data_IF_202198409021
#
_entry.id   IF_202198409021
#
_cell.length_a   1.000
_cell.length_b   1.000
_cell.length_c   1.000
_cell.angle_alpha   90.00
_cell.angle_beta   90.00
_cell.angle_gamma   90.00
#
_symmetry.space_group_name_H-M   'P 1'
#
loop_
_entity.id
_entity.type
_entity.pdbx_description
1 polymer ?
#
# COMPACT_ATOMS: atom_id res chain seq x y z
N UNK A 1 -17.19 0.43 2.52
CA UNK A 1 -17.37 1.39 2.56
C UNK A 1 -18.71 1.91 3.48
N UNK A 2 -19.66 0.49 3.39
CA UNK A 2 -20.42 0.63 4.78
C UNK A 2 -20.05 -0.11 6.38
N UNK A 3 -19.35 -0.51 6.03
CA UNK A 3 -18.17 -0.97 7.58
C UNK A 3 -17.27 0.35 8.12
N UNK A 4 -17.27 1.18 7.30
CA UNK A 4 -16.69 2.61 7.88
C UNK A 4 -15.40 3.05 7.99
N UNK A 5 -14.78 1.96 6.99
CA UNK A 5 -13.20 2.38 6.36
C UNK A 5 -12.96 3.46 5.63
N UNK A 6 -12.25 4.35 5.55
CA UNK A 6 -11.65 5.42 4.72
C UNK A 6 -11.08 5.45 3.61
N UNK A 7 -11.24 4.05 2.94
CA UNK A 7 -10.34 3.72 1.65
C UNK A 7 -10.41 2.36 1.30
N UNK A 8 -10.75 2.23 0.01
CA UNK A 8 -10.55 1.15 -0.78
C UNK A 8 -9.08 1.00 -1.52
N UNK A 9 -8.24 -0.47 -1.75
CA UNK A 9 -7.49 -0.39 -2.76
C UNK A 9 -8.03 -1.36 -3.29
N UNK A 10 -7.66 -1.58 -4.69
CA UNK A 10 -7.78 -2.92 -5.68
C UNK A 10 -6.41 -3.01 -6.02
N UNK A 11 -6.15 -3.87 -5.73
CA UNK A 11 -5.09 -4.79 -6.28
C UNK A 11 -5.26 -6.36 -6.62
N UNK A 12 -4.45 -6.65 -7.74
CA UNK A 12 -4.25 -8.41 -8.56
C UNK A 12 -4.01 -9.12 -8.06
N UNK A 13 -4.26 -8.89 -6.57
CA UNK A 13 -3.25 -10.13 -5.98
C UNK A 13 -3.81 -11.77 -6.19
N UNK A 14 -4.69 -11.80 -6.83
CA UNK A 14 -4.85 -13.08 -6.95
C UNK A 14 -4.47 -13.69 -8.64
N UNK A 15 -3.48 -12.58 -9.46
CA UNK A 15 -3.28 -13.25 -10.70
C UNK A 15 -1.90 -13.64 -10.64
N UNK A 16 -1.14 -14.25 -9.47
CA UNK A 16 -0.06 -15.32 -9.34
C UNK A 16 0.28 -16.40 -10.80
N UNK A 17 0.97 -16.28 -11.12
CA UNK A 17 2.54 -15.21 -11.18
C UNK A 17 2.62 -14.14 -11.75
N UNK A 18 3.02 -12.60 -11.41
CA UNK A 18 3.00 -11.65 -11.34
C UNK A 18 4.47 -11.45 -12.73
N UNK A 19 4.34 -10.46 -13.40
CA UNK A 19 5.30 -10.17 -14.17
C UNK A 19 5.80 -8.73 -13.61
N UNK A 20 7.09 -8.41 -13.62
CA UNK A 20 7.78 -7.76 -12.93
C UNK A 20 7.98 -5.90 -13.65
N UNK A 21 7.54 -5.34 -13.19
CA UNK A 21 7.46 -3.50 -13.51
C UNK A 21 6.69 -3.27 -14.61
N UNK A 22 6.36 -4.55 -15.21
CA UNK A 22 5.40 -3.92 -16.41
C UNK A 22 4.60 -4.78 -16.30
N UNK A 23 2.91 -4.72 -16.30
CA UNK A 23 1.99 -5.53 -16.52
C UNK A 23 1.61 -6.21 -17.94
N UNK A 24 0.84 -7.19 -18.09
CA UNK A 24 0.26 -7.49 -19.65
C UNK A 24 -0.82 -6.59 -19.53
N UNK A 25 -0.62 -6.26 -20.84
CA UNK A 25 -1.89 -5.03 -21.52
C UNK A 25 -3.22 -5.20 -20.82
N UNK A 26 -3.37 -6.66 -20.90
CA UNK A 26 -5.19 -7.03 -20.26
C UNK A 26 -5.12 -6.99 -19.55
N UNK A 27 -4.28 -7.09 -18.66
CA UNK A 27 -3.91 -6.99 -16.60
C UNK A 27 -4.41 -5.71 -16.51
N UNK A 28 -3.52 -4.23 -17.18
CA UNK A 28 -3.84 -3.06 -17.27
C UNK A 28 -5.08 -2.71 -18.03
N UNK A 29 -5.38 -3.07 -18.49
CA UNK A 29 -7.09 -2.84 -19.29
C UNK A 29 -8.23 -3.24 -18.00
N UNK A 30 -8.08 -4.11 -17.55
CA UNK A 30 -8.97 -5.05 -16.60
C UNK A 30 -9.15 -4.52 -15.40
N UNK A 31 -8.17 -4.26 -14.90
CA UNK A 31 -8.16 -3.24 -13.53
C UNK A 31 -8.27 -1.94 -14.02
N UNK A 32 -8.17 -1.50 -15.19
CA UNK A 32 -8.68 -0.51 -15.77
C UNK A 32 -10.18 0.24 -15.14
N UNK A 33 -10.99 -1.18 -16.23
CA UNK A 33 -12.43 -1.46 -15.81
C UNK A 33 -12.93 -1.26 -14.54
N UNK A 34 -12.18 -2.32 -13.92
CA UNK A 34 -12.33 -2.27 -12.58
C UNK A 34 -12.36 -1.47 -11.10
N UNK A 35 -11.14 -0.33 -11.43
CA UNK A 35 -11.22 0.67 -10.81
C UNK A 35 -12.25 1.46 -11.16
N UNK A 36 -12.73 1.90 -12.63
CA UNK A 36 -13.61 2.76 -12.76
C UNK A 36 -15.16 2.63 -12.04
N UNK A 37 -15.43 1.21 -12.06
CA UNK A 37 -16.94 0.34 -11.62
C UNK A 37 -16.85 0.66 -10.00
N UNK A 38 -15.42 0.30 -9.46
CA UNK A 38 -15.47 0.53 -8.05
C UNK A 38 -15.75 2.30 -8.12
N UNK A 39 -15.06 2.42 -8.28
CA UNK A 39 -15.23 4.59 -8.37
C UNK A 39 -16.47 5.01 -8.61
N UNK A 40 -17.58 4.16 -9.24
CA UNK A 40 -18.86 5.21 -9.27
C UNK A 40 -19.84 4.61 -8.19
N UNK A 41 -19.39 3.18 -7.33
CA UNK A 41 -20.27 3.12 -6.67
C UNK A 41 -19.77 3.17 -4.73
N UNK A 42 -18.86 3.98 -4.77
CA UNK A 42 -18.20 4.45 -3.24
C UNK A 42 -17.57 6.02 -3.89
N UNK A 43 -18.13 6.38 -1.64
CA UNK A 43 -17.74 8.13 -2.15
C UNK A 43 -16.82 8.12 -1.54
N UNK A 44 -16.00 6.90 -0.91
CA UNK A 44 -14.72 6.84 -0.51
C UNK A 44 -13.25 6.77 -1.27
N UNK A 45 -12.19 7.37 -0.97
CA UNK A 45 -11.02 7.17 -1.84
C UNK A 45 -10.89 5.79 -2.34
N UNK A 46 -10.20 5.73 -3.50
CA UNK A 46 -9.43 4.33 -3.85
C UNK A 46 -8.39 4.89 -4.36
N UNK A 47 -7.33 3.39 -4.07
CA UNK A 47 -6.28 3.38 -4.35
C UNK A 47 -6.33 2.02 -5.55
N UNK A 48 -4.74 2.18 -6.30
CA UNK A 48 -4.44 0.99 -7.14
C UNK A 48 -3.36 0.56 -7.14
N UNK A 49 -3.37 -0.53 -6.99
CA UNK A 49 -1.78 -1.69 -7.01
C UNK A 49 -1.81 -3.01 -7.87
N UNK A 50 -1.54 -2.55 -9.26
CA UNK A 50 -0.89 -3.23 -9.92
C UNK A 50 0.58 -4.19 -9.55
N UNK A 51 0.17 -5.62 -8.90
CA UNK A 51 1.55 -6.11 -8.96
C UNK A 51 2.09 -6.81 -9.97
N UNK A 52 3.29 -6.91 -9.89
CA UNK A 52 4.58 -6.77 -9.25
C UNK A 52 5.04 -5.58 -9.41
N UNK A 53 4.96 -4.31 -8.83
CA UNK A 53 5.88 -3.04 -8.87
C UNK A 53 5.47 -2.34 -10.44
N UNK A 54 4.18 -2.59 -10.61
CA UNK A 54 3.99 -2.54 -11.92
C UNK A 54 3.46 -0.84 -11.80
N UNK A 55 4.16 -0.03 -11.62
CA UNK A 55 3.97 1.41 -11.03
C UNK A 55 3.52 2.52 -11.66
N UNK A 56 3.85 1.97 -13.30
CA UNK A 56 3.38 3.15 -14.49
C UNK A 56 1.94 2.80 -14.45
N UNK A 57 1.66 1.30 -14.50
CA UNK A 57 -0.15 1.17 -15.04
C UNK A 57 -0.67 1.42 -13.72
N UNK A 58 0.08 1.04 -13.04
CA UNK A 58 -0.59 1.67 -11.32
C UNK A 58 -1.21 3.07 -11.66
N UNK A 59 -0.15 3.97 -11.78
CA UNK A 59 -0.02 5.30 -11.94
C UNK A 59 -1.46 5.45 -13.04
N UNK A 60 -1.42 5.17 -14.13
CA UNK A 60 -1.92 5.61 -15.29
C UNK A 60 -3.56 5.41 -15.20
N UNK A 61 -3.66 4.08 -14.33
CA UNK A 61 -5.27 3.44 -14.20
C UNK A 61 -5.70 4.75 -13.08
N UNK A 62 -4.78 4.47 -12.32
CA UNK A 62 -5.26 5.92 -11.31
C UNK A 62 -5.66 7.02 -11.44
N UNK A 63 -4.77 7.20 -12.22
CA UNK A 63 -5.11 8.64 -13.10
C UNK A 63 -6.23 9.07 -14.43
N UNK A 64 -6.47 7.60 -15.00
CA UNK A 64 -7.54 8.00 -15.76
C UNK A 64 -8.99 7.47 -14.94
N UNK A 65 -8.98 7.16 -13.94
CA UNK A 65 -10.30 6.97 -12.95
C UNK A 65 -10.50 7.64 -11.97
N UNK A 66 -9.34 8.80 -11.91
CA UNK A 66 -9.51 9.78 -10.71
C UNK A 66 -9.41 9.07 -9.51
N UNK A 67 -8.94 8.24 -9.36
CA UNK A 67 -8.18 7.63 -7.90
C UNK A 67 -7.35 8.37 -6.90
N UNK A 68 -7.20 8.40 -5.85
CA UNK A 68 -6.33 9.15 -5.00
C UNK A 68 -4.94 8.83 -4.50
N UNK A 69 -4.62 7.46 -4.87
CA UNK A 69 -3.69 7.26 -4.64
C UNK A 69 -3.12 5.60 -5.47
N UNK A 70 -1.94 5.40 -5.38
CA UNK A 70 -0.97 4.07 -5.57
C UNK A 70 -0.33 3.56 -4.45
N UNK A 71 -0.05 2.09 -4.72
CA UNK A 71 1.06 1.36 -3.74
C UNK A 71 1.94 1.28 -4.38
N UNK A 72 3.53 1.00 -3.99
CA UNK A 72 4.74 1.03 -4.67
C UNK A 72 5.02 0.28 -4.27
N UNK A 73 5.40 -1.50 -4.45
CA UNK A 73 6.18 -2.04 -3.34
C UNK A 73 7.74 -2.09 -3.39
N UNK A 74 8.38 -1.26 -4.93
CA UNK A 74 10.12 -0.82 -4.62
C UNK A 74 10.22 0.19 -4.66
N UNK A 75 9.90 1.52 -4.36
CA UNK A 75 9.66 2.82 -4.70
C UNK A 75 11.51 2.86 -4.66
N UNK A 76 12.75 2.81 -3.81
CA UNK A 76 13.69 2.82 -3.08
C UNK A 76 14.51 1.98 -3.09
N UNK A 77 14.14 1.13 -2.91
CA UNK A 77 15.03 -0.13 -2.23
C UNK A 77 14.86 -1.55 -3.52
N UNK A 78 15.87 -2.26 -3.83
CA UNK A 78 15.70 -3.09 -4.77
C UNK A 78 15.55 -4.55 -3.45
N UNK A 79 14.23 -5.45 -3.82
CA UNK A 79 13.76 -6.10 -3.27
C UNK A 79 14.42 -7.56 -4.22
N UNK A 80 14.46 -8.69 -3.49
CA UNK A 80 14.44 -10.46 -4.13
C UNK A 80 13.16 -10.37 -3.44
N UNK A 81 12.63 -11.16 -4.53
CA UNK A 81 11.29 -11.51 -4.46
C UNK A 81 10.61 -12.71 -5.32
N UNK A 82 10.17 -13.64 -4.89
CA UNK A 82 9.92 -15.06 -5.46
C UNK A 82 10.06 -15.05 -6.91
N UNK A 83 9.46 -13.58 -7.81
CA UNK A 83 9.30 -13.56 -9.27
C UNK A 83 10.37 -13.04 -9.42
N UNK A 84 11.68 -12.85 -9.12
CA UNK A 84 12.54 -12.26 -9.61
C UNK A 84 12.91 -10.99 -8.63
N UNK A 85 14.12 -9.94 -9.28
CA UNK A 85 14.83 -9.07 -8.61
C UNK A 85 13.55 -7.65 -8.69
N UNK A 86 13.04 -6.82 -8.02
CA UNK A 86 12.87 -5.78 -8.07
C UNK A 86 13.45 -4.33 -7.71
N UNK A 87 13.61 -3.35 -9.07
CA UNK A 87 14.61 -2.42 -9.07
C UNK A 87 13.55 -1.49 -8.70
N UNK A 88 14.44 -0.15 -8.36
CA UNK A 88 13.92 1.00 -7.40
C UNK A 88 13.42 1.44 -8.42
N UNK A 89 11.87 2.02 -8.38
CA UNK A 89 10.88 2.59 -9.41
C UNK A 89 10.63 4.27 -9.18
N UNK A 90 11.36 4.86 -8.21
CA UNK A 90 11.12 6.44 -7.98
C UNK A 90 11.24 7.10 -9.07
N UNK A 91 11.98 6.69 -9.56
CA UNK A 91 12.96 7.75 -10.93
C UNK A 91 11.66 7.30 -12.05
N UNK A 92 11.51 6.46 -13.06
CA UNK A 92 10.43 5.94 -13.60
C UNK A 92 9.22 6.74 -13.02
N UNK A 93 8.88 6.37 -12.07
CA UNK A 93 7.48 6.87 -11.55
C UNK A 93 7.32 8.44 -11.31
N UNK A 94 8.26 9.12 -10.80
CA UNK A 94 7.77 10.21 -10.33
C UNK A 94 8.46 11.26 -12.09
N UNK A 95 9.27 11.08 -12.72
CA UNK A 95 8.85 11.10 -14.33
C UNK A 95 7.37 11.14 -14.96
N UNK A 96 6.77 9.88 -14.77
CA UNK A 96 6.08 9.90 -15.71
C UNK A 96 4.41 10.46 -14.85
N UNK A 97 4.51 10.70 -13.79
CA UNK A 97 3.96 11.47 -12.75
C UNK A 97 3.72 12.98 -12.78
N UNK A 98 4.82 13.58 -13.10
CA UNK A 98 5.28 14.84 -13.90
C UNK A 98 4.47 14.94 -15.71
N UNK A 99 4.87 14.24 -16.22
CA UNK A 99 4.06 13.38 -17.44
C UNK A 99 2.63 13.91 -17.63
N UNK A 100 2.25 13.08 -16.89
CA UNK A 100 0.43 13.40 -16.51
C UNK A 100 -0.03 14.49 -16.01
N UNK A 101 0.70 15.02 -15.26
CA UNK A 101 0.47 16.22 -14.23
C UNK A 101 -0.51 15.30 -12.68
N UNK A 102 -0.29 14.82 -12.66
CA UNK A 102 -1.23 13.79 -11.70
C UNK A 102 -0.35 13.58 -10.12
N UNK A 103 0.48 14.90 -10.00
CA UNK A 103 0.47 15.20 -8.01
C UNK A 103 -0.31 14.88 -7.30
N UNK A 104 -1.62 15.22 -7.47
CA UNK A 104 -3.02 14.68 -6.60
C UNK A 104 -2.61 13.28 -6.27
N UNK A 105 -2.33 12.35 -6.84
CA UNK A 105 -2.56 10.71 -6.65
C UNK A 105 -1.48 11.02 -5.44
N UNK A 106 -1.26 10.42 -4.73
CA UNK A 106 -0.20 10.23 -3.69
C UNK A 106 0.41 8.81 -3.74
N UNK A 107 1.72 9.00 -3.37
CA UNK A 107 1.92 7.54 -3.54
C UNK A 107 2.68 6.88 -2.41
N UNK A 108 2.30 5.50 -1.64
CA UNK A 108 1.90 4.59 -0.66
C UNK A 108 3.43 3.72 -0.84
N UNK A 109 4.38 4.26 -0.40
CA UNK A 109 5.71 3.44 -0.87
C UNK A 109 5.75 2.18 0.51
N UNK A 110 5.75 1.08 0.28
CA UNK A 110 6.11 -0.12 0.74
C UNK A 110 7.83 0.28 1.45
N UNK A 111 8.31 -0.16 2.57
CA UNK A 111 9.88 -0.58 2.89
C UNK A 111 9.49 -1.73 3.15
N UNK A 112 10.51 -3.18 3.16
CA UNK A 112 10.58 -4.08 3.91
C UNK A 112 9.41 -4.88 3.19
N UNK A 113 9.53 -4.83 1.81
CA UNK A 113 8.18 -5.45 1.38
C UNK A 113 7.76 -6.58 1.79
N UNK A 114 6.67 -6.98 2.06
CA UNK A 114 5.79 -8.32 1.91
C UNK A 114 6.56 -9.61 0.47
N UNK A 115 6.64 -10.55 1.18
CA UNK A 115 6.82 -11.48 0.10
C UNK A 115 8.46 -11.44 -1.01
N UNK A 116 8.90 -10.77 0.03
CA UNK A 116 10.52 -10.74 -0.47
C UNK A 116 11.62 -9.74 0.06
N UNK A 117 12.65 -9.89 0.25
CA UNK A 117 13.37 -9.28 1.12
C UNK A 117 14.75 -8.15 0.34
N UNK A 118 14.54 -6.93 1.19
CA UNK A 118 16.18 -5.89 0.45
C UNK A 118 17.60 -7.06 -0.11
N UNK A 119 17.38 -6.89 -1.10
CA UNK A 119 18.66 -7.35 -1.63
C UNK A 119 20.25 -6.76 -0.93
N UNK A 120 20.06 -5.78 -0.30
CA UNK A 120 21.04 -5.06 0.78
C UNK A 120 20.42 -4.89 1.95
N UNK A 121 20.66 -5.29 3.37
CA UNK A 121 20.54 -4.94 4.39
C UNK A 121 20.54 -3.39 4.47
N UNK A 122 19.33 -2.46 4.70
CA UNK A 122 19.79 -1.03 5.26
C UNK A 122 19.11 -1.02 6.28
N UNK A 123 19.23 -0.26 7.32
CA UNK A 123 18.67 0.54 7.94
C UNK A 123 17.27 0.93 8.10
N UNK A 124 16.17 0.47 8.26
CA UNK A 124 14.40 1.08 7.84
C UNK A 124 14.63 2.42 8.15
N UNK A 125 15.15 2.91 9.01
CA UNK A 125 14.77 4.45 9.28
C UNK A 125 15.85 5.42 8.43
N UNK A 126 16.66 4.64 7.70
CA UNK A 126 17.39 5.79 6.84
C UNK A 126 16.53 5.56 5.30
N UNK A 127 16.07 4.26 5.15
CA UNK A 127 15.18 3.86 4.38
C UNK A 127 14.33 4.45 3.95
N UNK A 128 13.20 4.73 5.02
CA UNK A 128 12.18 5.79 5.44
C UNK A 128 12.64 7.21 4.73
N UNK A 129 13.67 7.53 5.23
CA UNK A 129 13.90 9.00 4.75
C UNK A 129 14.16 9.25 3.59
N UNK A 130 14.63 8.14 2.86
CA UNK A 130 15.04 8.02 0.97
C UNK A 130 13.69 7.81 0.20
N UNK A 131 12.86 7.03 1.32
CA UNK A 131 11.52 6.84 0.33
C UNK A 131 10.68 8.17 0.29
N UNK A 132 10.91 9.28 1.24
CA UNK A 132 10.52 10.72 1.25
C UNK A 132 11.40 11.55 0.62
N UNK A 133 12.48 11.65 0.64
CA UNK A 133 13.16 13.00 0.74
C UNK A 133 13.86 12.58 -0.82
N UNK A 134 13.87 11.40 -1.53
CA UNK A 134 14.62 11.62 -3.00
C UNK A 134 13.53 9.99 -3.50
N UNK A 135 13.01 9.42 -2.90
CA UNK A 135 11.51 8.84 -3.32
C UNK A 135 10.25 9.56 -3.91
N UNK A 136 10.18 10.96 -3.11
CA UNK A 136 8.89 11.59 -3.08
C UNK A 136 7.26 10.61 -2.55
N UNK A 137 7.81 9.73 -1.67
CA UNK A 137 6.80 9.19 -1.25
C UNK A 137 5.63 9.86 -0.30
N UNK A 138 4.19 9.92 -0.55
CA UNK A 138 3.35 11.01 0.01
C UNK A 138 2.80 9.92 1.66
N UNK A 139 3.37 8.66 1.93
CA UNK A 139 3.20 7.90 2.78
C UNK A 139 4.01 6.68 2.99
N UNK A 140 4.51 6.02 4.03
CA UNK A 140 5.53 4.98 4.33
C UNK A 140 4.84 3.56 5.12
N UNK A 141 4.38 2.92 4.08
CA UNK A 141 3.98 1.36 4.22
C UNK A 141 4.87 0.68 4.76
N UNK A 142 4.83 0.24 6.48
CA UNK A 142 5.69 -0.91 7.08
C UNK A 142 4.85 -2.22 6.99
N UNK A 143 5.35 -3.06 6.01
CA UNK A 143 4.67 -4.58 6.54
C UNK A 143 5.51 -5.18 7.43
N UNK A 144 4.48 -6.50 7.89
CA UNK A 144 5.25 -7.72 7.81
C UNK A 144 5.31 -8.97 6.87
N UNK A 145 6.06 -10.02 7.43
CA UNK A 145 7.42 -10.72 6.14
C UNK A 145 5.84 -11.57 5.39
N UNK A 146 4.86 -11.17 5.70
CA UNK A 146 3.85 -12.31 5.09
C UNK A 146 2.57 -11.67 4.81
N UNK A 147 1.66 -11.76 3.96
CA UNK A 147 0.34 -11.93 4.10
C UNK A 147 -0.12 -12.04 5.44
N UNK A 148 -0.71 -11.06 6.27
CA UNK A 148 -1.49 -11.61 7.14
C UNK A 148 -0.65 -11.61 8.46
N UNK A 149 0.69 -11.43 8.56
CA UNK A 149 1.64 -11.54 9.74
C UNK A 149 1.84 -10.04 10.28
N UNK A 150 2.02 -10.00 11.53
CA UNK A 150 2.05 -8.50 12.29
C UNK A 150 3.16 -7.93 11.77
N UNK A 151 3.11 -6.96 11.32
CA UNK A 151 4.59 -5.94 11.41
C UNK A 151 4.78 -6.02 13.14
N UNK A 152 6.71 -6.21 12.82
CA UNK A 152 7.30 -6.18 13.99
C UNK A 152 7.35 -4.62 14.73
N UNK A 153 6.71 -4.38 16.07
CA UNK A 153 6.41 -3.10 16.86
C UNK A 153 7.52 -2.49 16.80
N UNK A 154 8.99 -2.74 16.69
CA UNK A 154 9.94 -2.09 17.29
C UNK A 154 10.19 -1.48 15.94
N UNK A 155 10.36 -2.01 14.79
CA UNK A 155 11.20 -1.85 13.14
C UNK A 155 9.38 -0.34 12.73
N UNK A 156 8.36 -0.48 13.16
CA UNK A 156 7.51 0.27 13.15
C UNK A 156 7.77 1.65 13.95
N UNK A 157 7.92 1.50 15.37
CA UNK A 157 8.22 2.56 16.18
C UNK A 157 9.46 3.46 16.11
N UNK A 158 10.29 2.65 14.86
CA UNK A 158 11.95 3.16 14.59
C UNK A 158 11.38 4.37 13.45
N UNK A 159 10.69 3.28 12.54
CA UNK A 159 10.15 4.27 11.17
C UNK A 159 9.38 5.46 11.55
N UNK A 160 8.43 5.48 13.05
CA UNK A 160 7.21 6.69 13.50
C UNK A 160 8.44 7.36 14.00
N UNK A 161 9.48 6.94 14.51
CA UNK A 161 10.32 8.05 15.15
C UNK A 161 11.00 9.05 13.84
N UNK A 162 11.51 8.51 13.40
CA UNK A 162 11.67 9.07 11.65
C UNK A 162 11.07 9.95 10.38
N UNK A 163 10.11 9.72 10.38
CA UNK A 163 9.11 10.00 10.00
C UNK A 163 7.74 11.16 10.85
N UNK A 164 8.15 11.94 10.25
CA UNK A 164 7.11 13.14 11.01
C UNK A 164 5.58 13.98 10.03
N UNK A 165 6.05 13.98 9.06
CA UNK A 165 5.79 15.33 8.21
C UNK A 165 4.47 14.50 7.25
N UNK A 166 5.01 12.69 7.24
CA UNK A 166 3.39 12.29 6.30
C UNK A 166 3.43 10.65 7.00
N UNK A 167 1.97 10.28 6.41
CA UNK A 167 1.34 8.83 7.51
C UNK A 167 2.11 7.92 7.26
N UNK A 168 2.50 7.07 8.00
CA UNK A 168 2.73 6.01 8.57
C UNK A 168 2.06 4.67 8.79
N UNK A 169 1.93 3.92 7.86
CA UNK A 169 0.68 2.53 7.57
C UNK A 169 1.01 1.21 7.57
N UNK A 170 0.12 0.78 8.33
CA UNK A 170 0.51 -0.91 8.79
C UNK A 170 0.17 -1.59 7.00
N UNK A 171 0.71 -2.33 6.86
CA UNK A 171 0.14 -2.67 5.25
C UNK A 171 -0.05 -4.07 5.42
N UNK A 172 0.10 -4.82 6.35
CA UNK A 172 -0.11 -6.15 6.90
C UNK A 172 -0.16 -6.30 8.11
N UNK A 173 -1.16 -7.87 8.51
CA UNK A 173 -1.30 -8.20 9.99
C UNK A 173 -2.62 -7.54 10.50
N UNK A 174 -2.69 -6.05 10.85
CA UNK A 174 -3.95 -5.31 11.57
C UNK A 174 -4.85 -6.69 11.77
N UNK A 175 -5.12 -6.61 13.17
CA UNK A 175 -6.88 -7.20 13.53
C UNK A 175 -6.91 -6.47 14.31
N UNK A 176 -8.20 -6.55 15.08
CA UNK A 176 -8.57 -6.05 16.53
C UNK A 176 -8.22 -6.37 17.80
N UNK A 177 -7.28 -7.59 17.34
CA UNK A 177 -6.36 -7.85 18.84
C UNK A 177 -5.00 -7.51 19.14
N UNK A 178 -4.29 -6.75 17.56
CA UNK A 178 -3.42 -5.92 17.87
C UNK A 178 -3.22 -4.64 17.50
N UNK A 179 -4.66 -4.29 17.18
CA UNK A 179 -4.98 -2.83 16.37
C UNK A 179 -4.64 -1.70 17.73
N UNK A 180 -4.56 -1.99 18.51
CA UNK A 180 -4.70 -0.82 19.43
C UNK A 180 -2.71 -0.47 19.89
N UNK A 181 -1.99 -1.49 19.63
CA UNK A 181 -0.59 -1.66 20.21
C UNK A 181 -0.06 -1.17 18.77
N UNK A 182 -0.49 -1.24 17.51
CA UNK A 182 0.04 -1.27 16.65
C UNK A 182 -0.27 -0.33 15.81
N UNK A 183 -1.13 0.77 16.43
CA UNK A 183 -1.81 2.17 15.57
C UNK A 183 -0.82 3.21 16.88
N UNK A 184 -0.81 2.75 18.00
CA UNK A 184 0.09 3.44 18.65
C UNK A 184 1.18 4.30 18.02
N UNK A 185 2.00 3.08 17.10
CA UNK A 185 2.98 3.42 16.33
C UNK A 185 2.52 4.06 14.77
N UNK A 186 1.48 4.43 14.31
CA UNK A 186 1.04 4.23 12.59
C UNK A 186 0.03 4.91 12.49
N UNK A 187 -0.15 5.89 11.48
CA UNK A 187 -1.24 6.66 11.12
C UNK A 187 -2.23 6.11 10.75
N UNK A 188 -2.69 4.87 10.16
CA UNK A 188 -3.62 4.36 9.26
C UNK A 188 -2.84 2.63 9.13
N UNK A 189 -4.04 1.72 8.28
CA UNK A 189 -3.52 0.46 8.17
C UNK A 189 -3.99 0.06 7.06
N UNK A 190 -3.75 -0.81 5.83
CA UNK A 190 -4.49 -1.65 5.10
C UNK A 190 -4.74 -2.97 5.43
N UNK A 191 -6.17 -3.81 5.19
CA UNK A 191 -6.20 -4.31 5.90
C UNK A 191 -7.12 -5.45 4.70
N UNK A 192 -6.44 -6.51 4.23
CA UNK A 192 -7.06 -7.31 3.62
C UNK A 192 -7.57 -8.23 4.44
N UNK A 193 -6.81 -9.65 4.80
CA UNK A 193 -7.11 -11.16 4.99
C UNK A 193 -8.03 -11.03 6.27
N UNK A 194 -7.81 -9.81 6.95
CA UNK A 194 -8.83 -9.57 8.58
C UNK A 194 -10.49 -9.62 7.91
N UNK A 195 -10.52 -8.73 7.02
CA UNK A 195 -11.76 -8.87 6.51
C UNK A 195 -12.36 -9.75 5.89
N UNK A 196 -11.99 -10.55 5.42
CA UNK A 196 -12.52 -11.46 4.77
C UNK A 196 -12.62 -12.84 5.53
N UNK A 197 -13.46 -13.76 4.94
CA UNK A 197 -14.10 -15.13 5.29
C UNK A 197 -13.90 -15.42 3.82
N UNK A 198 -12.40 -16.28 3.68
CA UNK A 198 -11.68 -16.80 2.01
C UNK A 198 -11.81 -15.58 1.09
N UNK A 199 -12.22 -15.33 0.48
CA UNK A 199 -12.44 -14.53 -0.80
C UNK A 199 -13.74 -13.19 -0.59
N UNK A 200 -14.19 -13.10 0.25
CA UNK A 200 -15.45 -12.76 0.19
C UNK A 200 -15.48 -11.56 1.39
N UNK A 201 -15.22 -10.48 1.74
CA UNK A 201 -15.59 -9.27 2.70
C UNK A 201 -16.68 -9.45 3.63
N UNK A 202 -16.25 -9.43 4.74
CA UNK A 202 -17.27 -9.73 6.22
C UNK A 202 -17.55 -8.64 6.56
N UNK A 203 -19.05 -8.32 6.53
CA UNK A 203 -19.33 -6.97 7.08
C UNK A 203 -19.30 -6.17 8.59
N UNK A 204 -19.33 -7.92 9.14
CA UNK A 204 -19.31 -7.67 10.89
C UNK A 204 -17.66 -7.47 11.05
N UNK A 205 -17.04 -7.75 10.68
CA UNK A 205 -15.32 -7.70 11.18
C UNK A 205 -14.57 -6.69 10.24
N UNK A 206 -15.35 -5.77 9.60
CA UNK A 206 -14.68 -4.73 8.95
C UNK A 206 -15.80 -3.38 10.53
N UNK A 207 -16.99 -3.71 10.10
CA UNK A 207 -17.31 -3.25 11.69
C UNK A 207 -16.92 -3.15 13.04
N UNK A 208 -16.01 -4.74 13.37
CA UNK A 208 -15.40 -4.65 14.67
C UNK A 208 -14.27 -4.08 14.77
N UNK A 209 -13.25 -4.10 13.61
CA UNK A 209 -12.37 -2.99 13.34
C UNK A 209 -12.36 -1.76 13.51
N UNK A 210 -13.17 -1.31 12.78
CA UNK A 210 -13.40 0.05 12.79
C UNK A 210 -13.97 0.64 13.86
N UNK A 211 -14.68 0.10 14.95
CA UNK A 211 -15.41 0.76 16.06
C UNK A 211 -13.86 0.84 16.98
N UNK A 212 -13.07 -0.10 17.16
CA UNK A 212 -11.88 -0.21 18.14
C UNK A 212 -10.98 1.29 17.42
N UNK A 213 -10.99 1.35 16.03
CA UNK A 213 -10.38 2.48 15.02
C UNK A 213 -10.74 3.74 15.47
N UNK A 214 -12.00 3.72 15.29
CA UNK A 214 -12.41 4.85 15.99
C UNK A 214 -12.40 5.29 17.01
N UNK A 215 -12.58 4.55 18.17
CA UNK A 215 -12.60 4.77 19.83
C UNK A 215 -10.51 5.15 20.05
N UNK A 216 -9.50 5.04 18.85
CA UNK A 216 -8.48 5.17 19.08
C UNK A 216 -8.34 6.60 18.35
N UNK A 217 -9.06 7.17 17.40
CA UNK A 217 -8.93 8.52 16.76
C UNK A 217 -8.91 9.97 17.95
N UNK A 218 -10.03 9.44 18.85
CA UNK A 218 -10.44 10.33 19.70
C UNK A 218 -8.96 10.54 21.17
N UNK A 219 -8.46 9.82 21.17
CA UNK A 219 -6.91 9.62 22.10
C UNK A 219 -5.63 10.28 21.49
#
# INVERSE_FOLDING_TARGET
EEGGVDGIMVENYYDRVYSIGRADPAVAASMAVIVREVRKEVSIPVGVNVLRDCVLESLAIAYVNKASYIRVNALVEAVIAPEGILMPSSFKLNRYRAVLNAWDIAILADIHVKHGMPLVLRDIDILAREAIERGLADAIIVTGRATGEEVDIDTLAKVKKVVKEIPVIVGSGLNADNAKKLLKYADGAIVGTYFKRGNVVNLERVRKLMSLVRELRVT
#
